data_IF_138282119388
#
_entry.id   IF_138282119388
#
_cell.length_a   1.000
_cell.length_b   1.000
_cell.length_c   1.000
_cell.angle_alpha   90.00
_cell.angle_beta   90.00
_cell.angle_gamma   90.00
#
_symmetry.space_group_name_H-M   'P 1'
#
loop_
_entity.id
_entity.type
_entity.pdbx_description
1 polymer ?
#
# COMPACT_ATOMS: atom_id res chain seq x y z
N UNK A 1 9.19 17.40 16.09
CA UNK A 1 9.21 15.99 16.28
C UNK A 1 9.01 15.07 14.71
N UNK A 2 10.04 14.20 14.01
CA UNK A 2 9.74 13.71 12.95
C UNK A 2 8.73 13.12 12.71
N UNK A 3 8.06 13.67 11.46
CA UNK A 3 6.71 13.16 10.80
C UNK A 3 6.24 11.70 11.30
N UNK A 4 7.12 11.04 11.07
CA UNK A 4 7.10 9.02 11.40
C UNK A 4 6.51 9.42 12.97
N UNK A 5 7.13 9.63 13.76
CA UNK A 5 6.90 9.80 15.14
C UNK A 5 5.41 10.58 15.54
N UNK A 6 5.05 11.17 14.93
CA UNK A 6 3.92 11.86 14.79
C UNK A 6 2.78 11.09 14.28
N UNK A 7 3.20 10.54 13.46
CA UNK A 7 2.42 9.09 12.70
C UNK A 7 1.97 8.19 13.72
N UNK A 8 3.28 8.05 14.31
CA UNK A 8 2.89 6.80 15.25
C UNK A 8 1.99 7.07 16.34
N UNK A 9 2.22 8.08 17.04
CA UNK A 9 1.41 8.66 18.10
C UNK A 9 0.09 8.64 17.84
N UNK A 10 0.00 8.94 16.51
CA UNK A 10 -1.52 8.77 16.05
C UNK A 10 -2.12 7.40 16.20
N UNK A 11 -1.44 6.66 16.39
CA UNK A 11 -1.88 4.94 16.07
C UNK A 11 -2.05 4.55 17.77
N UNK A 12 -1.46 5.62 18.53
CA UNK A 12 -1.26 5.07 19.84
C UNK A 12 -2.47 4.73 20.37
N UNK A 13 -4.12 5.33 20.46
CA UNK A 13 -4.90 4.92 20.63
C UNK A 13 -5.60 3.70 19.98
N UNK A 14 -5.24 3.07 19.33
CA UNK A 14 -5.50 1.93 18.21
C UNK A 14 -4.39 0.97 18.34
N UNK A 15 -3.31 0.89 19.39
CA UNK A 15 -2.40 -0.23 19.14
C UNK A 15 -3.10 -1.51 18.90
N UNK A 16 -4.11 -2.35 20.28
CA UNK A 16 -4.41 -3.22 20.16
C UNK A 16 -5.42 -3.60 18.47
N UNK A 17 -5.81 -2.99 17.97
CA UNK A 17 -6.80 -3.03 17.06
C UNK A 17 -5.70 -3.15 16.19
N UNK A 18 -4.64 -2.27 15.68
CA UNK A 18 -3.64 -2.66 14.66
C UNK A 18 -3.00 -3.90 14.78
N UNK A 19 -2.46 -3.88 16.41
CA UNK A 19 -1.44 -5.67 16.38
C UNK A 19 -2.70 -6.98 16.03
N UNK A 20 -4.04 -6.45 16.15
CA UNK A 20 -5.02 -7.86 15.47
C UNK A 20 -4.99 -7.73 14.04
N UNK A 21 -4.67 -6.66 13.83
CA UNK A 21 -5.00 -6.37 11.94
C UNK A 21 -3.59 -7.41 11.44
N UNK A 22 -2.75 -6.63 12.00
CA UNK A 22 -1.12 -7.23 11.54
C UNK A 22 -1.19 -9.12 11.98
N UNK A 23 -2.13 -9.32 13.19
CA UNK A 23 -1.71 -11.01 13.04
C UNK A 23 -2.53 -11.25 12.15
N UNK A 24 -3.74 -10.87 12.02
CA UNK A 24 -4.87 -11.39 10.68
C UNK A 24 -4.19 -11.32 9.53
N UNK A 25 -3.27 -10.52 9.00
CA UNK A 25 -2.65 -10.06 7.92
C UNK A 25 -1.42 -11.45 8.28
N UNK A 26 -1.07 -11.59 9.28
CA UNK A 26 0.14 -13.07 9.33
C UNK A 26 -0.57 -14.04 9.06
N UNK A 27 -2.28 -14.71 10.25
CA UNK A 27 -2.98 -15.80 9.63
C UNK A 27 -3.01 -16.00 8.40
N UNK A 28 -3.70 -14.95 7.58
CA UNK A 28 -4.08 -15.05 6.55
C UNK A 28 -2.72 -15.65 5.43
N UNK A 29 -1.81 -15.25 5.68
CA UNK A 29 -0.52 -16.00 5.10
C UNK A 29 -0.05 -17.19 5.39
N UNK A 30 -0.38 -17.42 6.40
CA UNK A 30 0.27 -19.03 7.14
C UNK A 30 -1.12 -19.49 6.78
N UNK A 31 -2.18 -19.63 6.47
CA UNK A 31 -3.23 -20.22 6.18
C UNK A 31 -3.11 -20.28 4.92
N UNK A 32 -2.37 -19.57 3.76
CA UNK A 32 -2.15 -19.84 2.55
C UNK A 32 -0.91 -20.74 2.36
N UNK A 33 0.08 -20.82 3.13
CA UNK A 33 1.19 -21.91 3.26
C UNK A 33 0.86 -22.79 3.68
N UNK A 34 -0.05 -23.14 4.54
CA UNK A 34 -1.05 -24.11 5.25
C UNK A 34 -1.48 -25.05 3.99
N UNK A 35 -2.66 -24.50 3.43
CA UNK A 35 -2.82 -24.72 1.97
C UNK A 35 -2.18 -25.45 1.21
N UNK A 36 -1.22 -24.68 0.50
CA UNK A 36 0.45 -25.22 -0.59
C UNK A 36 0.55 -26.27 0.20
N UNK A 37 0.70 -26.36 1.44
CA UNK A 37 1.69 -27.50 2.08
C UNK A 37 0.79 -29.10 2.32
N UNK A 38 -0.28 -28.63 2.59
CA UNK A 38 -0.96 -30.18 2.43
C UNK A 38 -2.09 -30.24 1.65
N UNK A 39 -2.33 -29.42 0.33
CA UNK A 39 -2.67 -29.31 -1.13
C UNK A 39 -1.16 -30.53 -1.65
N UNK A 40 0.10 -29.92 -1.72
CA UNK A 40 1.26 -30.72 -2.23
C UNK A 40 1.92 -32.25 -1.58
N UNK A 41 1.37 -32.35 -0.33
CA UNK A 41 1.31 -33.64 0.80
C UNK A 41 0.72 -34.37 -0.11
N UNK A 42 -0.94 -33.98 -0.45
CA UNK A 42 -2.23 -34.79 -0.83
C UNK A 42 -1.47 -35.14 -2.17
N UNK A 43 -0.85 -34.75 -2.98
CA UNK A 43 -0.89 -34.52 -4.22
C UNK A 43 0.24 -35.73 -4.37
N UNK A 44 1.54 -35.60 -3.50
CA UNK A 44 2.71 -36.33 -3.11
C UNK A 44 2.01 -37.74 -2.85
N UNK A 45 1.45 -38.04 -1.88
CA UNK A 45 0.73 -38.98 -1.25
C UNK A 45 -0.43 -39.67 -2.19
N UNK A 46 -1.17 -39.10 -2.72
CA UNK A 46 -1.89 -39.28 -3.96
C UNK A 46 -1.79 -40.57 -4.77
N UNK A 47 -0.26 -40.13 -5.60
CA UNK A 47 0.77 -40.51 -6.40
C UNK A 47 1.11 -42.25 -6.35
N UNK A 48 1.30 -42.37 -4.52
CA UNK A 48 1.80 -43.78 -4.09
C UNK A 48 0.38 -44.36 -3.64
N UNK A 49 -0.21 -43.74 -2.92
CA UNK A 49 -0.71 -44.55 -2.23
C UNK A 49 -2.27 -44.17 -3.28
N UNK A 50 -3.10 -45.77 -2.98
CA UNK A 50 -4.79 -46.03 -3.64
C UNK A 50 -5.78 -45.88 -2.82
N UNK A 51 -5.38 -45.83 -0.95
CA UNK A 51 -6.07 -45.87 -0.06
C UNK A 51 -6.77 -44.54 0.05
N UNK A 52 -7.66 -44.38 -0.43
CA UNK A 52 -8.51 -42.95 -0.07
C UNK A 52 -8.62 -42.78 1.69
N UNK A 53 -8.91 -43.83 2.83
CA UNK A 53 -8.99 -43.69 4.17
C UNK A 53 -7.90 -42.59 4.47
N UNK A 54 -6.14 -43.80 4.07
CA UNK A 54 -5.27 -42.67 4.39
C UNK A 54 -4.87 -40.89 3.77
N UNK A 55 -6.19 -40.55 2.70
CA UNK A 55 -5.45 -39.24 1.85
C UNK A 55 -6.91 -38.60 3.02
N UNK A 56 -7.69 -38.80 3.55
CA UNK A 56 -9.00 -37.76 4.43
C UNK A 56 -8.11 -37.29 5.22
N UNK A 57 -7.11 -37.00 6.17
CA UNK A 57 -6.97 -36.26 7.09
C UNK A 57 -6.23 -34.81 5.82
N UNK A 58 -5.75 -35.17 5.22
CA UNK A 58 -4.98 -34.08 4.20
C UNK A 58 -6.20 -33.54 3.53
N UNK A 59 -7.28 -33.93 2.74
CA UNK A 59 -8.25 -33.69 1.98
C UNK A 59 -9.11 -32.86 2.92
N UNK A 60 -9.20 -33.34 4.38
CA UNK A 60 -9.95 -32.59 5.87
C UNK A 60 -9.08 -30.87 5.95
N UNK A 61 -7.88 -31.30 5.75
CA UNK A 61 -6.94 -30.34 6.14
C UNK A 61 -6.95 -28.70 5.05
N UNK A 62 -6.88 -29.78 3.65
CA UNK A 62 -6.96 -28.40 2.57
C UNK A 62 -8.12 -27.73 2.60
N UNK A 63 -9.64 -28.70 3.19
CA UNK A 63 -10.71 -27.65 3.28
C UNK A 63 -10.59 -26.76 4.40
N UNK A 64 -10.16 -27.26 5.30
CA UNK A 64 -9.92 -26.42 6.18
C UNK A 64 -9.47 -24.87 6.39
N UNK A 65 -8.06 -25.07 5.70
CA UNK A 65 -7.03 -23.78 5.51
C UNK A 65 -7.62 -23.20 4.28
N UNK A 66 -8.28 -24.29 3.10
CA UNK A 66 -9.38 -23.09 1.88
C UNK A 66 -9.94 -22.27 2.58
N UNK A 67 -10.72 -22.89 3.38
CA UNK A 67 -12.23 -21.92 4.12
C UNK A 67 -11.64 -20.52 5.22
N UNK A 68 -10.63 -21.45 6.30
CA UNK A 68 -9.82 -20.62 7.05
C UNK A 68 -9.23 -19.39 6.43
N UNK A 69 -8.40 -19.69 5.36
CA UNK A 69 -7.93 -18.82 4.19
C UNK A 69 -8.52 -17.48 4.37
N UNK A 70 -9.97 -17.87 3.34
CA UNK A 70 -11.03 -17.20 3.05
C UNK A 70 -11.62 -15.63 4.18
N UNK A 71 -12.14 -16.85 5.40
CA UNK A 71 -12.38 -15.94 6.37
C UNK A 71 -11.21 -15.10 6.92
N UNK A 72 -10.43 -15.25 7.35
CA UNK A 72 -9.22 -14.61 8.03
C UNK A 72 -9.00 -13.29 6.99
N UNK A 73 -9.08 -13.66 5.64
CA UNK A 73 -8.62 -12.00 4.79
C UNK A 73 -9.69 -10.95 5.11
N UNK A 74 -11.55 -11.99 4.86
CA UNK A 74 -11.93 -11.15 5.43
C UNK A 74 -12.02 -10.50 6.45
N UNK A 75 -11.95 -10.84 7.37
CA UNK A 75 -12.04 -10.19 8.83
C UNK A 75 -10.73 -9.56 9.09
N UNK A 76 -9.85 -9.68 8.35
CA UNK A 76 -8.22 -9.20 8.23
C UNK A 76 -8.97 -7.65 7.38
N UNK A 77 -8.94 -7.64 6.21
CA UNK A 77 -10.18 -6.25 5.13
C UNK A 77 -10.60 -5.58 6.41
N UNK A 78 -11.78 -6.27 6.83
CA UNK A 78 -12.63 -5.22 7.11
C UNK A 78 -12.20 -4.84 9.05
N UNK A 79 -11.14 -5.26 9.28
CA UNK A 79 -10.27 -4.86 10.46
C UNK A 79 -9.62 -3.56 9.85
N UNK A 80 -8.78 -3.85 9.03
CA UNK A 80 -7.67 -2.92 8.52
C UNK A 80 -8.79 -1.70 7.94
N UNK A 81 -9.57 -1.77 7.48
CA UNK A 81 -10.80 -0.80 6.87
C UNK A 81 -11.07 0.11 7.74
N UNK A 82 -11.86 -0.37 8.98
CA UNK A 82 -11.71 0.42 10.20
C UNK A 82 -10.78 0.75 10.62
N UNK A 83 -10.24 0.59 11.08
CA UNK A 83 -8.98 1.32 11.54
C UNK A 83 -8.78 2.33 10.95
N UNK A 84 -8.68 2.30 9.10
CA UNK A 84 -8.03 3.18 8.26
C UNK A 84 -9.12 4.62 8.13
N UNK A 85 -10.40 3.97 8.21
CA UNK A 85 -11.54 4.98 8.29
C UNK A 85 -11.31 5.85 9.50
N UNK A 86 -11.25 4.95 10.42
CA UNK A 86 -11.37 5.65 11.70
C UNK A 86 -9.67 6.97 11.80
N UNK A 87 -8.88 6.25 11.28
CA UNK A 87 -7.68 7.66 11.17
C UNK A 87 -8.05 8.57 10.67
N UNK A 88 -9.24 8.05 9.36
CA UNK A 88 -9.19 9.33 8.34
C UNK A 88 -10.39 10.05 8.47
N UNK A 89 -11.18 9.80 10.07
CA UNK A 89 -12.06 10.76 10.53
C UNK A 89 -11.26 11.65 11.46
N UNK A 90 -10.28 11.48 12.41
CA UNK A 90 -9.97 11.64 12.99
C UNK A 90 -8.79 12.90 12.28
N UNK A 91 -8.18 12.37 11.69
CA UNK A 91 -7.56 13.51 10.79
C UNK A 91 -7.90 14.64 10.09
N UNK A 92 -9.15 14.07 9.60
CA UNK A 92 -10.61 15.45 9.06
C UNK A 92 -10.67 15.97 10.13
N UNK A 93 -11.08 15.79 11.12
CA UNK A 93 -11.14 16.75 12.72
C UNK A 93 -10.53 17.58 12.99
N UNK A 94 -9.15 16.88 12.93
CA UNK A 94 -8.10 17.61 13.80
C UNK A 94 -7.38 18.81 12.68
N UNK A 95 -7.38 18.55 11.45
CA UNK A 95 -7.07 19.60 10.23
C UNK A 95 -7.99 20.91 10.42
N UNK A 96 -9.53 20.32 10.75
CA UNK A 96 -10.60 21.17 10.24
C UNK A 96 -10.10 22.22 11.75
N UNK A 97 -10.09 21.72 12.58
CA UNK A 97 -9.82 22.46 14.20
C UNK A 97 -8.57 23.33 14.33
N UNK A 98 -7.81 23.03 13.39
CA UNK A 98 -6.71 23.83 12.73
C UNK A 98 -6.74 24.60 11.93
N UNK A 99 -7.88 24.86 11.29
CA UNK A 99 -8.25 25.58 9.99
C UNK A 99 -8.99 26.53 10.55
N UNK A 100 -9.85 26.19 11.16
CA UNK A 100 -10.76 27.15 11.94
C UNK A 100 -10.89 28.40 12.00
N UNK A 101 -9.78 28.59 13.37
CA UNK A 101 -9.18 29.65 13.73
C UNK A 101 -8.27 30.55 12.41
N UNK A 102 -8.24 29.73 11.98
CA UNK A 102 -6.92 30.79 10.52
C UNK A 102 -8.18 31.80 9.70
N UNK A 103 -9.42 31.36 9.91
CA UNK A 103 -10.29 32.01 8.78
C UNK A 103 -10.53 32.89 9.69
N UNK A 104 -11.25 34.20 9.28
CA UNK A 104 -11.06 34.60 7.70
C UNK A 104 -9.44 35.37 6.88
N UNK A 105 -8.65 35.44 8.43
CA UNK A 105 -7.73 36.50 8.02
C UNK A 105 -6.26 35.78 7.03
N UNK A 106 -6.38 34.44 7.54
CA UNK A 106 -5.11 33.90 5.90
C UNK A 106 -5.94 33.26 5.07
N UNK A 107 -6.80 33.11 4.51
CA UNK A 107 -7.67 33.14 3.78
C UNK A 107 -7.52 33.18 2.13
N UNK A 108 -6.91 34.94 2.05
CA UNK A 108 -6.50 35.62 0.97
C UNK A 108 -5.21 35.19 0.77
N UNK A 109 -4.30 34.51 1.24
CA UNK A 109 -3.09 33.91 1.06
C UNK A 109 -3.25 32.58 0.38
N UNK A 110 -4.29 31.75 0.69
CA UNK A 110 -4.28 30.52 -0.67
C UNK A 110 -5.25 30.37 -0.94
N UNK A 111 -4.87 29.87 -2.24
CA UNK A 111 -5.88 28.81 -3.29
C UNK A 111 -6.89 28.12 -2.56
N UNK A 112 -8.44 28.23 -2.46
CA UNK A 112 -8.97 27.98 -2.02
C UNK A 112 -9.22 25.99 -2.45
N UNK A 113 -8.95 26.22 -3.87
CA UNK A 113 -8.74 24.78 -4.65
C UNK A 113 -7.47 23.83 -4.36
N UNK A 114 -6.89 24.67 -3.75
CA UNK A 114 -4.70 24.23 -3.24
C UNK A 114 -5.42 23.63 -1.93
N UNK A 115 -6.26 24.39 -1.08
CA UNK A 115 -5.86 23.32 0.32
C UNK A 115 -7.30 22.67 0.18
N UNK A 116 -8.43 22.60 -0.43
CA UNK A 116 -9.33 21.70 -0.91
C UNK A 116 -8.65 20.35 -1.15
N UNK A 117 -7.94 20.53 -2.04
CA UNK A 117 -6.72 19.55 -2.75
C UNK A 117 -5.92 18.96 -2.04
N UNK A 118 -5.89 19.44 -1.03
CA UNK A 118 -4.48 19.18 0.03
C UNK A 118 -5.21 18.20 1.63
N UNK A 119 -6.49 18.94 1.37
CA UNK A 119 -7.52 18.28 2.52
C UNK A 119 -7.86 16.67 1.86
N UNK A 120 -8.26 16.61 0.67
CA UNK A 120 -8.71 15.11 0.39
C UNK A 120 -7.72 14.56 -0.04
N UNK A 121 -6.74 14.58 -0.65
CA UNK A 121 -5.48 13.92 -1.27
C UNK A 121 -4.64 13.63 -0.49
N UNK A 122 -4.05 14.42 0.34
CA UNK A 122 -3.12 14.23 1.53
C UNK A 122 -3.60 13.46 2.52
N UNK A 123 -4.89 13.90 3.18
CA UNK A 123 -5.40 12.77 4.36
C UNK A 123 -5.61 11.29 3.61
N UNK A 124 -5.75 11.28 2.40
CA UNK A 124 -6.03 10.02 1.60
C UNK A 124 -4.95 9.00 2.03
N UNK A 125 -3.72 9.85 1.24
CA UNK A 125 -2.41 9.11 1.30
C UNK A 125 -1.79 8.80 2.99
N UNK A 126 -2.17 9.28 3.94
CA UNK A 126 -2.16 9.29 5.34
C UNK A 126 -2.99 7.58 5.77
N UNK A 127 -3.90 7.46 4.92
CA UNK A 127 -4.96 6.22 5.36
C UNK A 127 -3.91 5.72 4.47
N UNK A 128 -3.38 5.22 3.80
CA UNK A 128 -2.68 4.28 2.87
C UNK A 128 -1.41 3.90 3.81
N UNK A 129 -0.81 5.36 4.50
CA UNK A 129 0.48 4.75 5.28
C UNK A 129 0.27 3.63 5.62
N UNK A 130 -0.45 3.77 7.22
CA UNK A 130 -1.09 3.03 7.89
C UNK A 130 -1.00 1.32 7.55
N UNK A 131 -1.83 1.24 6.16
CA UNK A 131 -1.79 0.19 5.70
C UNK A 131 -0.53 -1.12 5.45
N UNK A 132 -0.16 0.38 4.58
CA UNK A 132 1.06 -0.20 3.82
C UNK A 132 2.72 -0.12 4.84
N UNK A 133 2.64 1.00 5.86
CA UNK A 133 3.85 1.05 6.60
C UNK A 133 4.01 0.18 8.10
N UNK A 134 2.44 -0.08 8.42
CA UNK A 134 2.88 -0.69 9.98
C UNK A 134 1.87 -2.06 9.32
N UNK A 135 0.71 -1.78 9.07
CA UNK A 135 0.33 -3.24 9.23
C UNK A 135 0.78 -4.28 8.41
N UNK A 136 0.94 -4.18 7.60
CA UNK A 136 1.83 -5.30 6.13
C UNK A 136 3.36 -5.79 6.94
N UNK A 137 4.09 -4.73 7.11
CA UNK A 137 5.54 -5.14 8.21
C UNK A 137 4.69 -5.84 8.99
N UNK A 138 4.50 -5.59 9.97
CA UNK A 138 4.57 -6.21 11.33
C UNK A 138 3.20 -7.42 10.85
N UNK A 139 2.71 -7.75 9.98
CA UNK A 139 2.11 -8.80 9.80
C UNK A 139 3.37 -9.90 8.83
N UNK A 140 4.30 -9.38 8.27
CA UNK A 140 5.29 -9.65 7.75
C UNK A 140 6.46 -10.42 8.39
N UNK A 141 6.66 -9.88 9.17
CA UNK A 141 7.82 -10.18 10.63
C UNK A 141 6.43 -11.14 10.91
N UNK A 142 5.48 -11.11 11.77
CA UNK A 142 4.91 -11.99 12.61
C UNK A 142 5.51 -13.61 11.48
N UNK A 143 4.93 -13.82 10.71
CA UNK A 143 5.13 -14.06 9.95
C UNK A 143 6.60 -14.88 9.41
N UNK A 144 7.04 -14.17 9.48
CA UNK A 144 9.02 -14.68 9.39
C UNK A 144 9.58 -15.21 10.21
N UNK A 145 9.12 -14.92 11.78
CA UNK A 145 9.63 -15.05 13.15
C UNK A 145 8.70 -16.90 13.26
N UNK A 146 7.27 -16.94 12.62
CA UNK A 146 6.65 -17.94 12.81
C UNK A 146 7.35 -19.29 11.82
N UNK A 147 7.54 -18.70 10.74
CA UNK A 147 8.50 -19.92 10.00
C UNK A 147 10.15 -20.00 9.99
N UNK A 148 10.73 -19.09 10.56
CA UNK A 148 11.77 -19.11 11.19
C UNK A 148 12.22 -20.35 11.98
N UNK A 149 11.28 -19.74 13.15
CA UNK A 149 11.15 -21.39 14.50
C UNK A 149 10.66 -22.40 13.73
N UNK A 150 9.78 -22.59 13.22
CA UNK A 150 9.03 -23.35 12.31
C UNK A 150 10.64 -24.38 11.50
N UNK A 151 11.29 -23.69 10.64
CA UNK A 151 12.36 -23.91 10.19
C UNK A 151 13.43 -24.49 10.70
N UNK A 152 14.21 -24.11 11.77
CA UNK A 152 15.43 -24.19 12.78
C UNK A 152 14.64 -25.61 13.78
N UNK A 153 13.64 -26.08 13.50
CA UNK A 153 13.56 -27.22 14.22
C UNK A 153 13.52 -28.27 13.31
N UNK A 154 13.62 -28.52 12.12
CA UNK A 154 13.79 -29.23 10.47
C UNK A 154 14.89 -29.51 10.01
N UNK A 155 15.02 -28.29 9.79
CA UNK A 155 16.53 -27.43 8.51
C UNK A 155 16.75 -26.46 8.97
N UNK A 156 17.94 -26.30 10.11
CA UNK A 156 18.73 -24.44 10.43
C UNK A 156 19.17 -23.81 9.41
N UNK A 157 19.68 -24.76 8.36
CA UNK A 157 20.09 -23.92 7.34
C UNK A 157 19.43 -23.20 6.03
N UNK A 158 18.35 -23.35 6.29
CA UNK A 158 17.25 -22.53 5.55
C UNK A 158 16.83 -21.59 6.30
N UNK A 159 17.08 -21.21 7.28
CA UNK A 159 16.81 -19.75 7.66
C UNK A 159 17.75 -18.76 7.59
N UNK A 160 18.61 -18.82 6.86
CA UNK A 160 19.51 -18.40 6.29
C UNK A 160 18.95 -17.46 5.05
N UNK A 161 19.06 -18.05 4.27
CA UNK A 161 17.88 -17.66 2.74
C UNK A 161 17.21 -17.27 2.87
N UNK A 162 16.12 -17.42 4.09
CA UNK A 162 14.92 -16.78 4.17
C UNK A 162 15.00 -15.39 4.99
N UNK A 163 15.79 -15.21 5.87
CA UNK A 163 16.41 -14.17 6.60
C UNK A 163 16.37 -13.03 5.21
N UNK A 164 17.46 -13.22 4.39
CA UNK A 164 18.45 -12.97 3.54
C UNK A 164 16.90 -12.15 2.59
N UNK A 165 16.62 -12.73 1.90
CA UNK A 165 14.99 -12.53 1.32
C UNK A 165 14.24 -11.65 1.54
N UNK A 166 14.65 -11.94 2.76
CA UNK A 166 12.98 -10.86 3.68
C UNK A 166 14.01 -9.78 3.56
N UNK A 167 15.07 -9.53 4.03
CA UNK A 167 15.62 -8.13 4.42
C UNK A 167 15.63 -7.65 3.23
N UNK A 168 16.17 -8.11 2.04
CA UNK A 168 16.05 -7.80 1.07
C UNK A 168 14.89 -7.15 0.12
N UNK A 169 13.95 -7.98 0.10
CA UNK A 169 12.25 -7.64 -0.23
C UNK A 169 11.69 -6.57 0.80
N UNK A 170 11.99 -6.98 2.19
CA UNK A 170 11.22 -5.42 3.09
C UNK A 170 12.20 -4.37 3.67
N UNK A 171 13.39 -4.46 3.18
CA UNK A 171 14.56 -3.12 3.24
C UNK A 171 14.59 -2.46 2.48
N UNK A 172 15.23 -3.32 1.87
CA UNK A 172 16.48 -3.11 0.19
C UNK A 172 15.50 -2.59 -0.52
N UNK A 173 14.73 -3.04 -0.92
CA UNK A 173 13.77 -2.88 -2.52
C UNK A 173 12.84 -1.53 -2.27
N UNK A 174 12.31 -1.46 -0.74
CA UNK A 174 11.70 -0.42 -1.01
C UNK A 174 12.44 0.61 -0.62
N UNK A 175 14.22 0.69 -0.06
CA UNK A 175 14.71 2.02 0.00
C UNK A 175 14.74 2.55 -1.34
N UNK A 176 15.95 1.68 -1.98
CA UNK A 176 16.41 1.86 -3.39
C UNK A 176 15.04 2.59 -4.48
N UNK A 177 13.64 2.16 -4.26
CA UNK A 177 12.69 2.28 -5.15
C UNK A 177 12.09 4.13 -4.35
N UNK A 178 12.72 4.39 -3.65
CA UNK A 178 11.89 5.69 -2.73
C UNK A 178 13.41 6.62 -3.31
N UNK A 179 14.59 6.48 -2.96
CA UNK A 179 15.62 7.10 -3.28
C UNK A 179 16.02 7.41 -4.70
N UNK A 180 15.76 6.30 -5.82
CA UNK A 180 15.44 6.86 -7.05
C UNK A 180 14.70 7.80 -7.63
N UNK A 181 13.59 8.27 -7.11
CA UNK A 181 12.28 8.62 -7.35
C UNK A 181 11.71 10.10 -6.39
N UNK A 182 12.70 10.47 -5.39
CA UNK A 182 12.32 11.83 -5.15
C UNK A 182 12.54 13.07 -5.63
N UNK A 183 13.26 13.04 -6.31
CA UNK A 183 13.36 14.27 -7.20
C UNK A 183 11.76 14.50 -8.29
N UNK A 184 12.23 13.50 -9.38
CA UNK A 184 11.15 13.25 -9.98
C UNK A 184 9.56 13.42 -9.29
N UNK A 185 9.53 12.73 -8.81
CA UNK A 185 8.03 12.75 -7.53
C UNK A 185 8.26 14.65 -7.13
N UNK A 186 8.61 14.97 -6.88
CA UNK A 186 8.72 16.44 -6.83
C UNK A 186 8.43 17.33 -7.23
N UNK A 187 9.15 17.31 -8.83
CA UNK A 187 9.07 18.02 -10.23
C UNK A 187 7.44 17.54 -11.06
N UNK A 188 7.25 16.52 -11.16
CA UNK A 188 5.75 15.79 -11.38
C UNK A 188 4.67 16.63 -10.08
N UNK A 189 4.74 16.99 -9.43
CA UNK A 189 3.68 17.23 -8.01
C UNK A 189 3.50 18.62 -8.55
N UNK A 190 4.99 19.62 -8.67
CA UNK A 190 4.43 20.97 -9.03
C UNK A 190 4.36 21.01 -10.38
N UNK A 191 4.59 20.36 -11.29
CA UNK A 191 3.59 20.40 -12.66
C UNK A 191 2.39 20.18 -12.48
N UNK A 192 2.08 19.16 -11.51
CA UNK A 192 0.95 18.66 -11.50
C UNK A 192 -0.30 19.87 -11.11
N UNK A 193 0.56 20.68 -9.99
CA UNK A 193 -0.16 21.64 -9.36
C UNK A 193 -0.36 22.73 -10.24
N UNK A 194 0.77 23.56 -11.18
CA UNK A 194 0.55 24.83 -12.40
C UNK A 194 -0.38 24.15 -12.71
N UNK A 195 -0.62 23.28 -13.55
CA UNK A 195 -1.54 22.77 -14.40
C UNK A 195 -3.02 22.56 -14.34
N UNK A 196 -3.20 22.35 -12.40
CA UNK A 196 -4.51 22.29 -11.95
C UNK A 196 -4.70 23.97 -11.63
N UNK A 197 -3.87 24.63 -11.47
CA UNK A 197 -3.75 26.31 -11.46
C UNK A 197 -4.37 26.56 -12.57
N UNK A 198 -4.03 26.61 -13.78
CA UNK A 198 -4.12 27.45 -15.10
C UNK A 198 -5.21 26.36 -15.68
N UNK A 199 -5.73 24.90 -15.40
CA UNK A 199 -7.00 24.51 -15.36
C UNK A 199 -8.31 25.79 -14.53
N UNK A 200 -8.15 25.74 -13.01
CA UNK A 200 -9.37 26.62 -13.00
C UNK A 200 -9.21 28.45 -13.21
N UNK A 201 -8.11 28.52 -13.31
CA UNK A 201 -7.90 29.85 -14.35
C UNK A 201 -8.80 30.06 -16.06
N UNK A 202 -8.73 28.97 -16.53
CA UNK A 202 -9.35 28.94 -17.62
C UNK A 202 -10.69 28.55 -17.54
N UNK A 203 -11.24 27.97 -16.60
CA UNK A 203 -12.70 27.62 -15.74
C UNK A 203 -13.25 29.07 -15.72
N UNK A 204 -12.51 29.46 -14.87
CA UNK A 204 -13.16 30.70 -14.00
C UNK A 204 -13.37 31.64 -15.26
N UNK A 205 -12.10 32.10 -15.98
CA UNK A 205 -11.70 32.93 -17.30
C UNK A 205 -12.88 32.66 -18.78
N UNK A 206 -13.13 31.56 -18.45
CA UNK A 206 -14.43 30.69 -19.79
C UNK A 206 -15.15 31.55 -20.54
N UNK A 207 -16.02 33.08 -20.06
CA UNK A 207 -16.37 33.71 -20.59
C UNK A 207 -15.55 34.67 -21.06
N UNK A 208 -14.70 35.34 -20.42
CA UNK A 208 -13.95 36.52 -21.15
C UNK A 208 -12.81 35.91 -22.26
N UNK A 209 -12.51 34.32 -21.84
CA UNK A 209 -11.89 34.01 -23.14
C UNK A 209 -13.09 33.37 -24.92
N UNK A 210 -13.63 33.07 -24.62
CA UNK A 210 -14.87 32.98 -25.81
C UNK A 210 -15.08 34.87 -25.78
N UNK A 211 -15.57 35.53 -25.28
CA UNK A 211 -15.85 37.01 -26.03
C UNK A 211 -14.34 37.39 -26.84
N UNK A 212 -13.10 37.04 -26.07
CA UNK A 212 -12.15 37.34 -26.88
C UNK A 212 -11.71 36.70 -28.33
N UNK A 213 -12.61 35.60 -28.03
CA UNK A 213 -12.28 34.02 -29.65
C UNK A 213 -10.93 33.58 -29.13
N UNK A 214 -10.50 33.52 -27.97
CA UNK A 214 -9.33 33.32 -27.40
C UNK A 214 -9.22 31.49 -26.85
N UNK A 215 -10.78 30.86 -26.52
CA UNK A 215 -10.54 29.44 -25.71
C UNK A 215 -10.21 28.65 -26.40
N UNK A 216 -10.04 28.50 -27.76
CA UNK A 216 -9.24 27.42 -28.32
C UNK A 216 -7.89 27.83 -28.30
N UNK A 217 -7.12 28.44 -27.74
CA UNK A 217 -5.91 28.64 -28.16
C UNK A 217 -5.22 27.93 -26.47
N UNK A 218 -5.95 28.49 -25.31
CA UNK A 218 -5.91 28.46 -24.34
C UNK A 218 -6.23 27.19 -23.74
N UNK A 219 -7.05 26.43 -24.37
CA UNK A 219 -7.78 24.70 -24.23
C UNK A 219 -6.44 24.11 -25.26
N UNK A 220 -6.27 24.30 -26.19
CA UNK A 220 -4.80 23.35 -26.73
C UNK A 220 -3.57 23.62 -25.62
N UNK A 221 -3.62 24.32 -25.49
CA UNK A 221 -2.14 24.52 -24.53
C UNK A 221 -2.54 24.05 -23.52
N UNK A 222 -3.38 23.84 -22.84
CA UNK A 222 -4.36 23.33 -21.56
C UNK A 222 -3.45 21.62 -22.12
N UNK A 223 -4.46 20.86 -23.35
CA UNK A 223 -4.20 19.59 -23.50
C UNK A 223 -2.99 18.99 -23.70
N UNK A 224 -1.70 19.96 -24.21
CA UNK A 224 -0.43 19.72 -24.56
C UNK A 224 0.06 19.71 -23.48
N UNK A 225 -0.30 20.29 -22.38
CA UNK A 225 0.41 20.24 -20.57
C UNK A 225 -0.15 19.10 -19.90
N UNK A 226 -1.71 18.87 -20.06
CA UNK A 226 -2.18 17.16 -19.46
C UNK A 226 -1.34 16.21 -19.86
N UNK A 227 -1.08 16.27 -21.55
CA UNK A 227 -0.50 14.91 -22.09
C UNK A 227 0.88 14.51 -21.80
N UNK A 228 1.41 16.39 -21.38
CA UNK A 228 2.87 16.14 -21.06
C UNK A 228 3.01 15.64 -19.75
N UNK A 229 2.32 16.02 -18.76
CA UNK A 229 1.88 15.50 -17.34
C UNK A 229 1.64 14.29 -17.58
N UNK A 230 0.38 13.49 -18.31
CA UNK A 230 0.15 11.86 -18.09
C UNK A 230 1.56 11.35 -18.89
N UNK A 231 2.20 11.70 -19.52
CA UNK A 231 2.97 10.88 -20.28
C UNK A 231 4.38 10.84 -19.30
N UNK A 232 4.59 11.67 -18.11
CA UNK A 232 5.91 11.57 -17.51
C UNK A 232 5.08 10.99 -16.10
N UNK A 233 3.72 11.06 -15.86
CA UNK A 233 3.05 10.15 -14.87
C UNK A 233 3.20 8.59 -15.49
N UNK A 234 3.00 8.30 -16.12
CA UNK A 234 3.24 7.35 -17.06
C UNK A 234 4.29 6.53 -16.57
N UNK A 235 5.84 7.08 -17.41
CA UNK A 235 6.63 6.67 -17.36
C UNK A 235 7.29 6.21 -16.11
N UNK A 236 7.05 7.10 -15.04
CA UNK A 236 7.26 7.13 -13.78
C UNK A 236 6.69 5.76 -12.80
N UNK A 237 5.50 5.44 -13.49
CA UNK A 237 4.56 4.48 -13.18
C UNK A 237 4.92 3.12 -13.72
N UNK A 238 5.79 3.03 -14.85
CA UNK A 238 6.16 2.01 -15.36
C UNK A 238 7.06 1.63 -14.83
N UNK A 239 8.42 2.62 -14.39
CA UNK A 239 9.72 2.12 -13.74
C UNK A 239 8.97 1.73 -12.08
N UNK A 240 8.80 2.39 -11.63
CA UNK A 240 7.60 1.76 -10.40
C UNK A 240 7.12 0.29 -10.21
N UNK A 241 6.35 -0.22 -11.89
CA UNK A 241 6.14 -1.18 -12.18
C UNK A 241 7.43 -2.43 -12.07
N UNK A 242 8.46 -2.14 -13.28
CA UNK A 242 9.65 -3.22 -12.93
C UNK A 242 10.23 -3.11 -11.89
N UNK A 243 10.35 -2.08 -10.71
CA UNK A 243 11.08 -2.13 -9.67
C UNK A 243 10.46 -3.73 -8.56
N UNK A 244 8.99 -3.39 -8.69
CA UNK A 244 7.90 -4.13 -7.72
C UNK A 244 8.12 -5.87 -8.40
N UNK A 245 7.93 -5.63 -10.16
CA UNK A 245 8.37 -6.70 -10.91
C UNK A 245 9.82 -7.61 -10.35
N UNK A 246 10.76 -6.39 -10.13
CA UNK A 246 12.00 -7.19 -9.47
C UNK A 246 12.10 -7.63 -7.92
N UNK A 247 10.87 -7.27 -7.12
CA UNK A 247 11.03 -7.78 -6.26
C UNK A 247 10.20 -8.99 -5.89
N UNK A 248 9.01 -9.23 -6.84
CA UNK A 248 8.27 -10.41 -7.08
C UNK A 248 9.21 -11.72 -7.41
N UNK A 249 10.03 -11.10 -8.74
CA UNK A 249 11.34 -12.00 -8.97
C UNK A 249 12.15 -12.83 -7.99
N UNK A 250 12.64 -11.72 -6.71
CA UNK A 250 13.36 -12.07 -6.08
C UNK A 250 12.52 -12.89 -5.24
N UNK A 251 11.19 -12.71 -4.65
CA UNK A 251 10.89 -13.28 -3.57
C UNK A 251 10.87 -14.86 -3.87
N UNK A 252 10.36 -14.91 -5.47
CA UNK A 252 9.63 -16.24 -6.09
C UNK A 252 11.29 -17.24 -5.90
N UNK A 253 12.36 -16.26 -6.22
CA UNK A 253 13.70 -16.94 -6.34
C UNK A 253 14.08 -17.43 -4.85
N UNK A 254 14.10 -16.92 -3.97
CA UNK A 254 14.09 -16.96 -2.57
C UNK A 254 13.17 -18.59 -2.17
N UNK A 255 12.02 -18.72 -2.79
CA UNK A 255 11.11 -19.44 -2.43
C UNK A 255 11.72 -20.92 -3.24
N UNK A 256 12.62 -20.67 -4.24
CA UNK A 256 12.90 -21.62 -4.80
C UNK A 256 14.24 -22.78 -3.97
N UNK A 257 14.66 -21.54 -3.37
CA UNK A 257 15.88 -21.73 -2.92
C UNK A 257 15.94 -22.75 -1.23
N UNK A 258 14.47 -22.45 -0.91
CA UNK A 258 13.98 -22.87 0.71
C UNK A 258 13.18 -23.87 0.08
#
# INVERSE_FOLDING_TARGET
>A
MSTIKWMLHLLAPYKLRVLAGSLLVALTVLGNAGLLATSGLLLSKAAITTEVLLLMPLITGVRFFGIGRALMRYAERLLNHSIAFRILGFLRKDFYEHLEPLVPDAMPNYSKGKLYNQFISDIQTLQYFYLKAVSVPVGSLIVFVVTAVFLWQYVPILVVPLAVGHLLAGIVVPFLATATDRSAKECLALQKDETSEAFLEYKQGLTDLKLYQKAREVEKKLTEDFKTLTTQAYRMSAKKRLVNRGVFVLSHLTMLVV
#
